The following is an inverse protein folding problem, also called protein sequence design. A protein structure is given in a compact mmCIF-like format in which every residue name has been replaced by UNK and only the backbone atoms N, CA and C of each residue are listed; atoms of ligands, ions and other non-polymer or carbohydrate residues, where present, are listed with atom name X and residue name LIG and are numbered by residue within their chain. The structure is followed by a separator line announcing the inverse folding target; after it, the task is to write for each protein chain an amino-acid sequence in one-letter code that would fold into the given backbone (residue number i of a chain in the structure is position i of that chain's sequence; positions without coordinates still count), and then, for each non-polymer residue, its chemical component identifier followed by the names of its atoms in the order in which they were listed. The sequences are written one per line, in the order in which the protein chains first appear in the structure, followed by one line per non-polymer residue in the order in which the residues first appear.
data_IF_935650120758
#
_entry.id   IF_935650120758
#
_cell.length_a   1.000
_cell.length_b   1.000
_cell.length_c   1.000
_cell.angle_alpha   90.00
_cell.angle_beta   90.00
_cell.angle_gamma   90.00
#
_symmetry.space_group_name_H-M   'P 1'
#
loop_
_entity.id
_entity.type
_entity.pdbx_description
1 polymer ?
#
# COMPACT_ATOMS: atom_id res chain seq x y z
N UNK A 1 -12.83 7.68 25.49
CA UNK A 1 -12.84 8.63 24.43
C UNK A 1 -13.10 9.68 24.28
N UNK A 2 -13.66 10.54 25.41
CA UNK A 2 -13.18 12.03 25.36
C UNK A 2 -11.63 12.44 25.80
N UNK A 3 -10.63 12.11 26.28
CA UNK A 3 -9.55 12.26 26.55
C UNK A 3 -8.67 12.01 25.46
N UNK A 4 -9.60 10.77 24.37
CA UNK A 4 -8.52 10.66 23.04
C UNK A 4 -8.67 11.94 22.66
N UNK A 5 -10.17 12.74 22.42
CA UNK A 5 -10.27 13.39 21.48
C UNK A 5 -9.50 14.73 22.42
N UNK A 6 -9.71 15.11 23.27
CA UNK A 6 -8.93 15.69 24.09
C UNK A 6 -7.35 16.03 23.19
N UNK A 7 -6.72 14.76 23.28
CA UNK A 7 -5.08 14.65 23.38
C UNK A 7 -5.13 15.46 21.42
N UNK A 8 -6.18 14.81 20.32
CA UNK A 8 -6.19 15.00 19.17
C UNK A 8 -6.47 15.95 18.96
N UNK A 9 -7.37 16.97 19.86
CA UNK A 9 -7.17 18.66 19.71
C UNK A 9 -6.33 18.97 20.39
N UNK A 10 -5.57 19.18 21.31
CA UNK A 10 -4.33 19.81 21.60
C UNK A 10 -3.30 19.20 20.53
N UNK A 11 -3.30 18.14 20.08
CA UNK A 11 -2.14 18.10 19.15
C UNK A 11 -2.25 18.41 17.65
N UNK A 12 -3.70 19.03 17.22
CA UNK A 12 -4.16 19.93 16.06
C UNK A 12 -3.62 21.28 16.23
N UNK A 13 -4.33 22.12 17.92
CA UNK A 13 -4.05 23.28 17.87
C UNK A 13 -2.18 23.90 18.21
N UNK A 14 -1.88 22.73 18.46
CA UNK A 14 0.29 23.14 18.41
C UNK A 14 1.09 23.51 16.95
N UNK A 15 -0.36 23.60 15.86
CA UNK A 15 0.32 23.28 14.21
C UNK A 15 0.67 24.36 13.98
N UNK A 16 2.04 25.00 14.45
CA UNK A 16 2.73 26.05 13.51
C UNK A 16 3.12 25.34 12.89
N UNK A 17 3.17 26.58 11.33
CA UNK A 17 3.50 25.68 9.84
C UNK A 17 4.38 24.82 9.73
N UNK A 18 3.87 23.53 9.35
CA UNK A 18 4.97 22.18 9.18
C UNK A 18 5.24 21.65 8.07
N UNK A 19 5.21 22.14 6.78
CA UNK A 19 5.56 21.76 5.68
C UNK A 19 6.93 21.77 5.95
N UNK A 20 7.43 20.20 5.24
CA UNK A 20 8.82 20.01 5.25
C UNK A 20 9.27 20.86 3.50
N UNK A 21 8.10 21.04 2.87
CA UNK A 21 8.32 21.62 1.84
C UNK A 21 7.66 23.13 1.34
N UNK A 22 7.95 24.02 0.35
CA UNK A 22 7.50 25.50 0.22
C UNK A 22 5.87 24.72 -0.08
N UNK A 23 5.05 25.73 0.23
CA UNK A 23 3.66 25.51 -0.39
C UNK A 23 4.00 25.71 -2.26
N UNK A 24 3.11 25.20 -3.15
CA UNK A 24 3.36 25.24 -4.51
C UNK A 24 4.83 24.61 -5.03
N UNK A 25 5.23 23.88 -3.83
CA UNK A 25 6.37 23.02 -4.36
C UNK A 25 6.36 21.51 -5.07
N UNK A 26 7.09 21.01 -6.22
CA UNK A 26 6.76 19.44 -6.52
C UNK A 26 8.44 18.84 -6.32
N UNK A 27 7.83 17.52 -6.10
CA UNK A 27 9.03 16.20 -5.51
C UNK A 27 8.84 15.31 -6.21
N UNK A 28 9.59 14.90 -6.70
CA UNK A 28 9.90 13.22 -7.34
C UNK A 28 10.65 12.35 -6.20
N UNK A 29 9.63 11.34 -5.78
CA UNK A 29 10.55 10.14 -4.79
C UNK A 29 10.61 8.74 -5.49
N UNK A 30 11.69 8.48 -5.80
CA UNK A 30 11.69 7.08 -6.12
C UNK A 30 11.26 6.23 -4.74
N UNK A 31 11.01 5.22 -4.90
CA UNK A 31 10.60 4.32 -3.28
C UNK A 31 11.07 2.92 -3.69
N UNK A 32 11.77 2.05 -3.01
CA UNK A 32 11.91 0.74 -3.03
C UNK A 32 11.48 0.29 -1.49
N UNK A 33 11.16 -0.87 -1.33
CA UNK A 33 10.46 -1.65 -0.37
C UNK A 33 9.68 -3.32 -0.23
N UNK A 34 9.02 -3.33 0.58
CA UNK A 34 8.61 -4.63 0.51
C UNK A 34 7.01 -4.49 0.69
N UNK A 35 6.48 -5.83 0.05
CA UNK A 35 4.88 -5.71 0.30
C UNK A 35 4.62 -6.85 1.33
N UNK A 36 4.11 -7.21 2.14
CA UNK A 36 4.16 -8.07 3.23
C UNK A 36 1.86 -8.98 2.99
N UNK A 37 1.83 -9.22 2.01
CA UNK A 37 0.58 -9.69 1.40
C UNK A 37 -0.14 -10.85 2.35
N UNK A 38 -1.26 -10.71 1.92
CA UNK A 38 -2.59 -11.97 2.44
C UNK A 38 -3.27 -11.66 2.01
N UNK A 39 -4.53 -12.57 1.88
CA UNK A 39 -5.64 -12.92 1.00
C UNK A 39 -6.68 -13.21 2.10
N UNK A 40 -7.81 -12.35 2.43
CA UNK A 40 -9.09 -12.20 3.30
C UNK A 40 -9.66 -13.56 2.81
N UNK A 41 -10.78 -14.58 4.00
CA UNK A 41 -11.00 -15.42 3.85
C UNK A 41 -10.80 -17.17 2.61
N UNK A 42 -9.56 -16.65 2.93
CA UNK A 42 -8.89 -18.22 2.55
C UNK A 42 -8.11 -18.90 3.79
N UNK A 43 -9.04 -19.90 4.31
CA UNK A 43 -8.37 -20.84 5.45
C UNK A 43 -7.17 -21.36 5.05
N UNK A 44 -5.59 -21.38 5.62
CA UNK A 44 -4.98 -21.59 5.49
C UNK A 44 -3.81 -21.03 4.67
N UNK A 45 -4.01 -19.88 4.42
CA UNK A 45 -2.95 -18.87 3.72
C UNK A 45 -2.16 -18.43 4.68
N UNK A 46 -0.79 -18.37 4.60
CA UNK A 46 0.28 -17.67 4.99
C UNK A 46 0.72 -16.35 3.88
N UNK A 47 0.74 -15.72 4.82
CA UNK A 47 1.33 -14.24 4.56
C UNK A 47 2.76 -13.81 3.31
N UNK A 48 3.04 -13.50 2.66
CA UNK A 48 4.41 -13.36 1.94
C UNK A 48 4.62 -12.57 1.88
N UNK A 49 6.18 -12.33 2.23
CA UNK A 49 6.87 -11.04 1.96
C UNK A 49 7.60 -11.24 0.65
N UNK A 50 7.09 -9.56 -0.32
CA UNK A 50 7.71 -9.40 -2.01
C UNK A 50 8.32 -7.75 -1.97
N UNK A 51 8.99 -7.53 -2.91
CA UNK A 51 9.31 -6.40 -3.07
C UNK A 51 8.62 -5.68 -3.85
N UNK A 52 8.27 -4.35 -3.31
CA UNK A 52 7.76 -3.57 -3.74
C UNK A 52 8.62 -2.08 -4.32
N UNK A 53 8.63 -1.32 -5.71
CA UNK A 53 9.44 -0.23 -5.72
C UNK A 53 8.83 0.85 -6.93
N UNK A 54 9.19 2.02 -7.02
CA UNK A 54 8.48 3.25 -7.92
C UNK A 54 8.67 4.44 -7.50
N UNK A 55 7.68 4.94 -8.52
CA UNK A 55 8.47 6.40 -8.23
C UNK A 55 6.49 7.02 -7.61
N UNK A 56 7.09 8.14 -7.15
CA UNK A 56 5.96 8.81 -6.21
C UNK A 56 6.25 10.78 -6.67
N UNK A 57 5.16 11.24 -7.04
CA UNK A 57 5.43 12.54 -7.04
C UNK A 57 4.20 13.65 -6.41
N UNK A 58 4.63 14.46 -5.60
CA UNK A 58 3.99 15.16 -4.46
C UNK A 58 4.04 16.66 -4.69
N UNK A 59 2.61 16.77 -4.83
CA UNK A 59 3.03 18.46 -4.74
C UNK A 59 2.31 19.02 -3.54
N UNK A 60 2.82 19.92 -2.96
CA UNK A 60 2.74 20.72 -2.03
C UNK A 60 1.22 21.78 -1.84
N UNK A 61 0.13 21.05 -1.38
CA UNK A 61 -0.85 22.59 -1.82
C UNK A 61 -0.98 23.33 -0.22
N UNK A 62 -0.98 22.82 0.70
CA UNK A 62 -0.42 24.00 1.86
C UNK A 62 0.45 23.51 3.14
N UNK A 63 1.02 24.15 4.23
CA UNK A 63 1.77 23.71 4.92
C UNK A 63 1.22 22.62 5.32
N UNK A 64 0.13 22.34 5.55
CA UNK A 64 -0.68 20.80 6.23
C UNK A 64 -0.79 19.95 5.26
N UNK A 65 -1.06 20.17 4.20
CA UNK A 65 -1.90 19.22 2.94
C UNK A 65 -0.96 19.21 1.68
N UNK A 66 -0.75 18.17 1.22
CA UNK A 66 -0.24 17.82 0.19
C UNK A 66 -0.90 16.70 -1.08
N UNK A 67 -0.79 16.19 -1.94
CA UNK A 67 -1.49 15.33 -2.93
C UNK A 67 -0.39 15.41 -3.25
N UNK A 68 -0.12 13.32 -3.85
CA UNK A 68 0.80 12.64 -4.09
C UNK A 68 0.47 11.79 -5.00
N UNK A 69 0.55 11.15 -6.65
CA UNK A 69 0.65 10.05 -6.86
C UNK A 69 1.82 9.49 -8.26
N UNK A 70 1.56 8.33 -8.54
CA UNK A 70 2.82 7.66 -8.61
C UNK A 70 2.51 6.28 -9.51
N UNK A 71 3.73 5.65 -9.85
CA UNK A 71 3.52 4.46 -10.43
C UNK A 71 4.62 3.10 -9.50
N UNK A 72 3.70 2.33 -8.98
CA UNK A 72 4.03 1.52 -7.84
C UNK A 72 3.96 -0.13 -8.39
N UNK A 73 5.34 -0.31 -8.94
CA UNK A 73 5.91 -2.46 -9.07
C UNK A 73 5.25 -3.30 -7.68
N UNK A 74 4.65 -3.81 -7.94
CA UNK A 74 4.13 -4.61 -6.29
C UNK A 74 4.27 -6.20 -6.96
N UNK A 75 4.68 -7.08 -6.24
CA UNK A 75 4.50 -8.10 -5.98
C UNK A 75 3.77 -8.50 -5.01
N UNK A 76 2.73 -9.25 -5.30
CA UNK A 76 1.70 -9.68 -4.46
C UNK A 76 1.13 -11.07 -4.60
N UNK A 77 1.14 -11.41 -3.38
CA UNK A 77 0.69 -12.93 -3.48
C UNK A 77 0.32 -14.14 -2.18
N UNK A 78 0.48 -15.27 -2.30
CA UNK A 78 0.08 -15.87 -1.14
C UNK A 78 0.85 -17.26 -1.21
N UNK A 79 0.97 -18.15 -0.48
CA UNK A 79 1.60 -19.36 -0.14
C UNK A 79 0.88 -19.79 0.15
N UNK A 80 0.24 -21.49 -0.68
CA UNK A 80 -0.63 -22.82 0.16
C UNK A 80 0.22 -23.40 1.21
N UNK A 81 -0.56 -23.74 2.34
CA UNK A 81 0.35 -24.97 2.91
C UNK A 81 -0.34 -25.91 2.45
N UNK A 82 0.64 -27.37 2.80
CA UNK A 82 0.58 -28.29 2.45
C UNK A 82 -0.90 -28.78 2.72
N UNK A 83 -1.93 -29.58 1.91
CA UNK A 83 -3.29 -29.83 2.37
C UNK A 83 -3.35 -31.61 2.02
N UNK A 84 -2.80 -32.27 2.91
CA UNK A 84 -3.43 -33.85 2.35
C UNK A 84 -4.85 -33.88 2.42
N UNK A 85 -5.14 -34.20 0.80
CA UNK A 85 -7.25 -34.31 0.49
C UNK A 85 -7.09 -35.81 0.78
N UNK A 86 -7.43 -36.66 1.14
CA UNK A 86 -7.83 -37.79 1.26
C UNK A 86 -8.17 -38.36 -0.25
N UNK A 87 -8.71 -37.34 -1.20
CA UNK A 87 -9.47 -37.97 -2.19
C UNK A 87 -9.11 -37.15 -4.01
N UNK A 88 -7.34 -36.26 -3.57
CA UNK A 88 -7.37 -35.60 -4.89
C UNK A 88 -5.98 -35.70 -4.75
N UNK A 89 -5.48 -36.56 -4.09
CA UNK A 89 -3.64 -36.89 -3.74
C UNK A 89 -2.99 -35.31 -3.51
N UNK A 90 -1.81 -35.51 -3.34
CA UNK A 90 -0.84 -34.72 -2.57
C UNK A 90 -1.17 -33.30 -3.54
N UNK A 91 -1.49 -32.43 -2.65
CA UNK A 91 -1.06 -30.56 -3.88
C UNK A 91 0.76 -30.62 -2.99
N UNK A 92 1.58 -30.51 -3.89
CA UNK A 92 2.76 -30.43 -3.14
C UNK A 92 3.14 -28.73 -2.63
N UNK A 93 3.57 -28.88 -1.58
CA UNK A 93 4.55 -28.06 -0.79
C UNK A 93 5.37 -26.99 -1.88
N UNK A 94 4.64 -26.05 -1.76
CA UNK A 94 6.34 -24.95 -2.25
C UNK A 94 4.98 -24.18 -3.92
N UNK A 95 3.97 -24.45 -4.75
CA UNK A 95 2.78 -23.57 -5.36
C UNK A 95 2.91 -22.38 -4.28
N UNK A 96 4.06 -21.25 -4.98
CA UNK A 96 3.39 -20.01 -4.54
C UNK A 96 3.08 -19.22 -5.90
N UNK A 97 1.81 -18.55 -5.42
CA UNK A 97 1.38 -17.66 -6.53
C UNK A 97 1.51 -16.31 -6.01
N UNK A 98 2.28 -15.94 -7.60
CA UNK A 98 3.09 -14.41 -7.26
C UNK A 98 2.64 -13.19 -8.46
N UNK A 99 1.34 -12.76 -8.36
CA UNK A 99 0.92 -12.37 -9.42
C UNK A 99 1.61 -10.32 -9.28
N UNK A 100 2.46 -9.86 -10.33
CA UNK A 100 2.56 -8.61 -10.60
C UNK A 100 2.00 -7.94 -11.02
N UNK A 101 1.66 -6.70 -10.14
CA UNK A 101 1.05 -5.59 -10.44
C UNK A 101 1.92 -4.41 -10.31
N UNK A 102 1.29 -3.46 -11.41
CA UNK A 102 1.18 -2.16 -11.82
C UNK A 102 0.29 -1.06 -10.79
N UNK A 103 0.44 -0.01 -9.70
CA UNK A 103 -0.85 0.41 -9.23
C UNK A 103 -0.01 2.06 -9.03
N UNK A 104 -1.18 2.60 -9.04
CA UNK A 104 -1.22 3.85 -9.48
C UNK A 104 -1.80 4.40 -7.99
N UNK A 105 -0.89 5.07 -6.71
CA UNK A 105 -1.38 5.03 -5.85
C UNK A 105 -1.91 7.03 -6.22
N UNK A 106 -2.81 7.27 -5.49
CA UNK A 106 -3.30 8.67 -5.55
C UNK A 106 -3.63 9.19 -3.94
N UNK A 107 -2.91 9.51 -3.12
CA UNK A 107 -2.87 9.81 -2.00
C UNK A 107 -3.10 11.36 -1.62
N UNK A 108 -3.44 11.81 -0.13
CA UNK A 108 -3.99 13.10 0.30
C UNK A 108 -2.75 12.85 1.45
N UNK A 109 -2.34 13.48 1.63
CA UNK A 109 -1.23 13.64 2.71
C UNK A 109 -1.66 14.71 3.84
N UNK A 110 -1.96 14.46 5.22
CA UNK A 110 -2.12 15.30 6.20
C UNK A 110 -0.80 15.16 7.20
N UNK A 111 0.38 16.62 7.18
CA UNK A 111 1.55 16.56 8.00
C UNK A 111 0.22 17.28 9.33
N UNK A 112 0.66 16.35 10.40
CA UNK A 112 0.37 16.12 11.89
C UNK A 112 1.36 16.68 12.34
N UNK A 113 2.83 16.55 12.12
CA UNK A 113 3.79 17.65 12.36
C UNK A 113 4.98 17.35 11.57
N UNK A 114 5.93 18.06 11.80
CA UNK A 114 7.05 18.09 11.27
C UNK A 114 7.80 16.75 10.26
N UNK A 115 7.73 16.98 9.99
CA UNK A 115 7.95 15.41 8.44
C UNK A 115 7.05 14.21 8.62
N UNK A 116 6.00 14.31 9.35
CA UNK A 116 5.22 13.27 9.69
C UNK A 116 3.88 13.00 8.84
N UNK A 117 3.17 12.79 8.39
CA UNK A 117 1.96 12.75 7.71
C UNK A 117 0.91 11.36 7.81
N UNK A 118 -0.01 11.65 7.64
CA UNK A 118 -1.06 10.53 7.40
C UNK A 118 -1.88 10.44 6.20
N UNK A 119 -1.37 9.32 5.47
CA UNK A 119 -1.69 9.35 4.44
C UNK A 119 -3.10 8.37 3.98
N UNK A 120 -4.12 8.74 3.37
CA UNK A 120 -5.30 8.46 2.74
C UNK A 120 -5.63 8.29 1.25
N UNK A 121 -5.88 7.74 0.69
CA UNK A 121 -6.01 7.33 -1.21
C UNK A 121 -7.10 6.55 -1.76
N UNK A 122 -6.71 6.44 -3.21
CA UNK A 122 -6.52 5.25 -3.85
C UNK A 122 -6.13 4.44 -4.66
N UNK A 123 -6.20 3.72 -5.27
CA UNK A 123 -5.57 3.07 -5.65
C UNK A 123 -5.66 2.26 -6.73
N UNK A 124 -5.88 2.17 -8.00
CA UNK A 124 -6.03 1.18 -8.83
C UNK A 124 -5.14 0.34 -9.27
N UNK A 125 -5.32 -0.48 -9.28
CA UNK A 125 -4.05 -1.59 -9.85
C UNK A 125 -4.45 -2.41 -10.62
N UNK A 126 -2.94 -2.65 -11.84
CA UNK A 126 -3.03 -3.51 -12.82
C UNK A 126 -1.91 -4.79 -13.33
N UNK A 127 -2.99 -5.98 -13.16
CA UNK A 127 -2.19 -7.34 -13.35
C UNK A 127 -1.02 -6.89 -14.54
N UNK A 128 0.63 -7.12 -14.51
CA UNK A 128 1.33 -6.76 -15.60
C UNK A 128 1.78 -8.42 -15.93
N UNK A 129 1.62 -9.28 -14.41
CA UNK A 129 2.23 -10.76 -14.82
C UNK A 129 1.08 -11.68 -14.16
N UNK A 130 1.05 -12.79 -14.61
CA UNK A 130 -0.41 -13.75 -13.61
C UNK A 130 -0.04 -14.81 -13.22
N UNK A 131 1.17 -15.59 -13.30
CA UNK A 131 1.87 -16.36 -12.92
C UNK A 131 1.17 -17.88 -13.03
N UNK A 132 0.96 -17.84 -14.47
CA UNK A 132 -0.33 -19.13 -15.12
C UNK A 132 -1.43 -19.42 -14.55
N UNK A 133 -2.18 -18.04 -13.91
CA UNK A 133 -3.86 -18.15 -13.58
C UNK A 133 -4.51 -17.17 -14.66
N UNK A 134 -4.98 -18.17 -15.30
CA UNK A 134 -5.93 -17.80 -16.71
C UNK A 134 -6.79 -17.55 -16.42
N UNK A 135 -7.29 -17.67 -15.25
CA UNK A 135 -8.59 -16.62 -14.66
C UNK A 135 -8.92 -15.49 -13.62
N UNK A 136 -7.74 -15.21 -13.76
CA UNK A 136 -7.32 -14.00 -12.62
C UNK A 136 -7.94 -12.48 -12.97
N UNK A 137 -8.99 -11.83 -12.14
CA UNK A 137 -8.93 -10.10 -13.06
C UNK A 137 -7.89 -9.49 -12.99
N UNK A 138 -7.72 -8.47 -14.05
CA UNK A 138 -6.64 -7.88 -14.47
C UNK A 138 -6.58 -6.65 -13.27
N UNK A 139 -7.73 -6.44 -13.12
CA UNK A 139 -8.02 -4.72 -12.26
C UNK A 139 -8.30 -4.89 -10.95
N UNK A 140 -7.45 -4.37 -9.99
CA UNK A 140 -7.59 -4.71 -8.63
C UNK A 140 -7.87 -3.13 -8.13
N UNK A 141 -8.48 -2.93 -7.12
CA UNK A 141 -9.06 -1.44 -6.44
C UNK A 141 -8.59 -1.47 -5.45
N UNK A 142 -7.84 -0.91 -4.28
CA UNK A 142 -7.59 -0.77 -3.08
C UNK A 142 -7.70 0.47 -2.32
N UNK A 143 -8.18 1.19 -1.11
CA UNK A 143 -8.02 2.38 -0.29
C UNK A 143 -6.58 1.98 0.58
N UNK A 144 -5.35 2.76 0.26
CA UNK A 144 -4.54 2.70 0.86
C UNK A 144 -4.74 3.78 2.07
N UNK A 145 -3.93 3.27 3.16
CA UNK A 145 -4.11 4.06 4.47
C UNK A 145 -3.01 4.02 4.86
N UNK A 146 -1.86 5.34 5.93
CA UNK A 146 -1.11 5.05 6.01
C UNK A 146 -0.01 5.78 6.86
N UNK A 147 0.71 5.86 6.97
CA UNK A 147 1.51 6.83 7.78
C UNK A 147 3.01 7.13 7.13
N UNK A 148 4.05 7.89 6.56
CA UNK A 148 5.42 8.67 6.27
C UNK A 148 5.95 9.51 7.71
N UNK A 149 7.41 8.69 7.72
CA UNK A 149 8.23 10.26 8.06
C UNK A 149 9.23 10.50 7.57
N UNK A 150 9.32 11.34 6.89
CA UNK A 150 10.62 12.38 6.53
C UNK A 150 11.58 12.93 6.77
N UNK A 151 12.67 12.69 7.13
CA UNK A 151 13.69 13.40 7.46
C UNK A 151 14.86 13.46 6.31
N UNK A 152 15.39 15.08 6.35
CA UNK A 152 16.42 14.92 5.25
C UNK A 152 16.48 14.83 4.09
N UNK A 153 15.06 14.62 3.63
CA UNK A 153 14.22 14.09 2.24
C UNK A 153 14.18 12.75 1.59
N UNK A 154 15.12 11.68 2.82
CA UNK A 154 14.34 10.28 3.31
C UNK A 154 13.55 10.16 3.79
N UNK A 155 12.30 9.35 2.91
CA UNK A 155 10.86 9.15 3.56
C UNK A 155 11.14 7.86 4.20
N UNK A 156 10.75 7.23 5.09
CA UNK A 156 10.15 6.18 5.58
C UNK A 156 8.60 6.00 5.23
N UNK A 157 7.98 5.05 4.87
CA UNK A 157 6.42 4.76 4.56
C UNK A 157 6.13 3.87 5.14
N UNK A 158 4.75 3.31 5.93
CA UNK A 158 4.02 2.74 5.89
C UNK A 158 2.88 2.77 5.85
N UNK A 159 1.97 1.60 4.85
CA UNK A 159 0.61 1.87 4.23
C UNK A 159 -0.08 0.46 4.45
N UNK A 160 -1.39 0.41 4.91
CA UNK A 160 -2.37 -0.84 4.30
C UNK A 160 -2.94 -0.39 3.20
N UNK A 161 -2.64 -1.31 2.22
CA UNK A 161 -3.65 -1.46 1.05
C UNK A 161 -4.63 -2.04 1.12
N UNK A 162 -6.15 -1.81 1.62
CA UNK A 162 -7.27 -2.24 1.82
C UNK A 162 -7.78 -2.80 0.63
N UNK A 163 -8.35 -4.12 -0.22
CA UNK A 163 -8.42 -4.44 -1.69
C UNK A 163 -9.90 -4.16 -1.37
N UNK A 164 -10.48 -3.49 -2.55
CA UNK A 164 -11.65 -3.63 -2.79
C UNK A 164 -12.39 -4.80 -3.56
N UNK A 165 -11.44 -5.15 -4.95
CA UNK A 165 -12.00 -5.94 -5.67
C UNK A 165 -11.53 -7.63 -5.42
N UNK A 166 -12.75 -8.34 -5.84
CA UNK A 166 -12.45 -9.81 -5.82
C UNK A 166 -11.44 -9.84 -6.41
N UNK A 167 -10.42 -11.25 -6.15
CA UNK A 167 -9.20 -11.55 -7.05
C UNK A 167 -10.05 -13.00 -7.96
N UNK A 168 -11.07 -13.03 -7.58
CA UNK A 168 -11.41 -14.36 -8.45
C UNK A 168 -12.96 -14.47 -8.42
N UNK A 169 -13.69 -14.53 -10.10
CA UNK A 169 -14.92 -14.70 -10.18
C UNK A 169 -15.50 -15.91 -10.50
N UNK A 170 -15.44 -16.13 -9.09
CA UNK A 170 -16.28 -17.49 -8.66
C UNK A 170 -17.38 -17.30 -7.32
N UNK A 171 -18.09 -17.29 -7.68
CA UNK A 171 -19.44 -17.38 -6.84
C UNK A 171 -19.64 -17.63 -5.60
N UNK A 172 -18.30 -18.23 -4.80
CA UNK A 172 -18.48 -18.95 -3.48
C UNK A 172 -17.18 -17.91 -2.75
N UNK A 173 -16.01 -17.54 -3.40
CA UNK A 173 -14.87 -17.06 -2.42
C UNK A 173 -14.56 -15.22 -2.77
N UNK A 174 -15.38 -14.62 -1.70
CA UNK A 174 -14.93 -13.01 -1.22
C UNK A 174 -13.44 -12.91 -1.15
N UNK A 175 -12.46 -13.56 -1.54
CA UNK A 175 -11.29 -12.97 -1.67
C UNK A 175 -10.36 -11.71 -2.36
N UNK A 176 -10.30 -10.73 -1.02
CA UNK A 176 -9.63 -9.40 -1.43
C UNK A 176 -7.99 -9.70 -0.77
N UNK A 177 -7.68 -8.72 -1.47
CA UNK A 177 -5.96 -8.43 -1.30
C UNK A 177 -6.02 -7.80 -0.52
N UNK A 178 -5.13 -8.20 0.76
CA UNK A 178 -4.49 -7.39 2.06
C UNK A 178 -3.33 -7.09 1.96
N UNK A 179 -3.09 -5.44 1.98
CA UNK A 179 -1.04 -5.68 1.89
C UNK A 179 -1.02 -4.74 2.87
N UNK A 180 0.66 -5.43 3.29
CA UNK A 180 0.97 -4.29 4.02
C UNK A 180 2.43 -3.88 3.45
N UNK A 181 2.32 -2.21 3.02
CA UNK A 181 3.19 -2.49 2.60
C UNK A 181 4.50 -1.95 3.04
N UNK A 182 5.84 -1.64 3.44
CA UNK A 182 6.70 -0.41 3.73
C UNK A 182 7.55 0.17 2.91
N UNK A 183 7.82 1.08 2.66
CA UNK A 183 9.01 1.52 1.49
C UNK A 183 9.91 2.65 2.07
N UNK A 184 10.93 2.58 1.63
CA UNK A 184 11.66 3.38 1.81
C UNK A 184 12.04 4.57 0.18
N UNK A 185 11.91 6.05 0.22
CA UNK A 185 12.51 6.58 -0.65
C UNK A 185 13.19 8.18 -0.21
N UNK A 186 13.49 9.21 -1.46
CA UNK A 186 13.95 9.71 -1.38
C UNK A 186 13.57 10.84 -2.24
N UNK A 187 13.62 12.08 -1.36
CA UNK A 187 12.61 13.47 -2.41
C UNK A 187 13.66 13.73 -3.01
N UNK A 188 13.03 14.32 -4.35
CA UNK A 188 13.94 15.02 -5.42
C UNK A 188 12.99 16.65 -5.30
N UNK A 189 12.99 17.87 -4.83
CA UNK A 189 12.89 19.25 -5.36
C UNK A 189 12.90 19.05 -6.71
N UNK A 190 11.70 19.55 -7.49
CA UNK A 190 11.82 19.80 -9.06
C UNK A 190 11.73 21.35 -9.30
#
# INVERSE_FOLDING_TARGET
MKKLFLLAAVMLSSVGAFAQHAVGSFTLQPRLGINIATVTDLDRTKSRVDFAGGLEAEYQVSDLFSLSGGLMYSRQGFKMEDVNLPVVGTVKKGDSWTPSYLNIPIMANVYVVKGLAVKLGIQPGFVVDKDDADHMETFDFSIPVGLSYEYQNVVFDARYNWGLTKIYDVDKLDSKNSVFQITLGYKFDL
#
